data_IF_907206843374
#
_entry.id   IF_907206843374
#
_cell.length_a   1.000
_cell.length_b   1.000
_cell.length_c   1.000
_cell.angle_alpha   90.00
_cell.angle_beta   90.00
_cell.angle_gamma   90.00
#
_symmetry.space_group_name_H-M   'P 1'
#
loop_
_entity.id
_entity.type
_entity.pdbx_description
1 polymer ?
#
# COMPACT_ATOMS: atom_id res chain seq x y z
N UNK A 1 -5.82 -2.21 0.21
CA UNK A 1 -4.25 -1.74 -0.08
C UNK A 1 -3.85 -0.43 -0.14
N UNK A 2 -2.50 -0.07 0.04
CA UNK A 2 -1.92 1.36 1.00
C UNK A 2 -0.80 1.38 -0.37
N UNK A 3 -0.04 2.52 -0.35
CA UNK A 3 0.86 2.66 -0.71
C UNK A 3 1.08 3.71 0.33
N UNK A 4 2.67 3.56 0.83
CA UNK A 4 2.85 4.58 1.73
C UNK A 4 4.76 5.29 1.34
N UNK A 5 4.67 6.56 1.46
CA UNK A 5 5.91 7.26 0.58
C UNK A 5 6.09 8.36 1.65
N UNK A 6 7.96 8.27 1.82
CA UNK A 6 7.97 9.09 2.60
C UNK A 6 7.66 10.71 2.99
N UNK A 7 6.78 10.90 1.35
CA UNK A 7 6.27 12.31 1.47
C UNK A 7 5.04 11.77 0.76
N UNK A 8 3.85 11.79 1.42
CA UNK A 8 2.15 11.53 0.82
C UNK A 8 2.19 12.40 -0.23
N UNK A 9 2.68 13.58 -0.62
CA UNK A 9 2.62 14.17 -2.07
C UNK A 9 3.27 13.17 -3.37
N UNK A 10 4.30 13.52 -2.84
CA UNK A 10 4.90 12.21 -3.97
C UNK A 10 4.73 11.09 -4.04
N UNK A 11 4.27 10.16 -2.37
CA UNK A 11 3.49 8.96 -3.03
C UNK A 11 2.23 8.78 -3.62
N UNK A 12 1.33 10.46 -3.56
CA UNK A 12 0.25 10.70 -4.79
C UNK A 12 0.46 10.64 -5.72
N UNK A 13 1.75 11.04 -6.30
CA UNK A 13 2.25 11.73 -7.62
C UNK A 13 2.47 10.35 -8.45
N UNK A 14 3.32 9.68 -7.98
CA UNK A 14 3.55 8.56 -8.10
C UNK A 14 2.62 7.35 -8.51
N UNK A 15 1.76 6.89 -7.56
CA UNK A 15 0.32 6.55 -7.39
C UNK A 15 -0.23 7.11 -8.92
N UNK A 16 -0.54 8.20 -9.31
CA UNK A 16 -1.46 8.77 -10.33
C UNK A 16 -0.77 8.44 -11.21
N UNK A 17 0.78 8.64 -11.40
CA UNK A 17 1.40 8.23 -13.07
C UNK A 17 1.27 6.97 -13.11
N UNK A 18 2.04 6.30 -12.33
CA UNK A 18 1.49 4.53 -12.15
C UNK A 18 0.16 3.82 -12.70
N UNK A 19 -0.87 4.40 -12.21
CA UNK A 19 -2.15 4.22 -12.48
C UNK A 19 -2.70 4.24 -13.40
N UNK A 20 -2.68 6.03 -13.81
CA UNK A 20 -2.58 6.30 -15.22
C UNK A 20 -2.07 5.04 -16.35
N UNK A 21 -0.97 4.30 -16.43
CA UNK A 21 -0.70 3.72 -17.38
C UNK A 21 -0.83 2.35 -17.02
N UNK A 22 -1.20 1.92 -15.81
CA UNK A 22 -1.86 0.47 -15.40
C UNK A 22 -3.16 0.37 -16.62
N UNK A 23 -4.11 1.87 -16.32
CA UNK A 23 -5.50 1.38 -16.70
C UNK A 23 -5.44 1.99 -17.98
N UNK A 24 -4.17 2.31 -18.83
CA UNK A 24 -4.07 2.24 -20.39
C UNK A 24 -3.50 1.09 -21.14
N UNK A 25 -2.52 0.38 -20.28
CA UNK A 25 -2.16 -0.69 -20.66
C UNK A 25 -3.05 -2.27 -20.34
N UNK A 26 -4.02 -1.64 -19.37
CA UNK A 26 -5.04 -2.54 -18.90
C UNK A 26 -6.49 -2.40 -18.52
N UNK A 27 -7.22 -2.00 -19.92
CA UNK A 27 -8.42 -1.17 -20.11
C UNK A 27 -9.24 -1.64 -18.90
N UNK A 28 -9.49 -3.35 -18.62
CA UNK A 28 -10.74 -4.51 -18.18
C UNK A 28 -10.21 -3.80 -16.50
N UNK A 29 -9.05 -3.69 -16.10
CA UNK A 29 -8.99 -3.03 -14.45
C UNK A 29 -9.42 -2.11 -14.59
N UNK A 30 -9.27 -1.08 -15.50
CA UNK A 30 -10.19 -0.02 -15.21
C UNK A 30 -11.97 0.05 -15.00
N UNK A 31 -11.97 -0.78 -15.93
CA UNK A 31 -14.02 -1.11 -15.39
C UNK A 31 -14.22 -1.63 -14.19
N UNK A 32 -13.19 -2.29 -12.99
CA UNK A 32 -13.40 -2.75 -11.90
C UNK A 32 -13.35 -1.67 -11.01
N UNK A 33 -12.45 -0.34 -11.32
CA UNK A 33 -12.72 0.65 -10.35
C UNK A 33 -14.64 1.16 -10.67
N UNK A 34 -14.75 1.90 -9.45
CA UNK A 34 -16.06 2.42 -9.56
C UNK A 34 -16.20 3.67 -10.04
N UNK A 35 -16.70 4.52 -11.67
CA UNK A 35 -16.28 5.17 -12.48
C UNK A 35 -15.51 5.18 -13.34
N UNK A 36 -14.93 3.97 -13.46
CA UNK A 36 -14.16 3.06 -14.99
C UNK A 36 -14.55 3.62 -16.02
N UNK A 37 -16.11 3.28 -16.45
CA UNK A 37 -17.02 3.44 -17.22
C UNK A 37 -16.75 4.66 -18.30
N UNK A 38 -16.49 5.69 -17.17
CA UNK A 38 -16.90 7.00 -17.76
C UNK A 38 -15.56 7.73 -17.71
N UNK A 39 -14.40 7.37 -16.97
CA UNK A 39 -13.06 7.83 -17.04
C UNK A 39 -12.12 7.04 -17.63
N UNK A 40 -11.28 7.69 -17.98
CA UNK A 40 -9.96 7.08 -18.47
C UNK A 40 -8.68 6.53 -17.07
N UNK A 41 -8.85 7.46 -16.30
CA UNK A 41 -8.26 7.46 -15.14
C UNK A 41 -9.28 8.12 -14.34
N UNK A 42 -9.64 6.51 -13.42
CA UNK A 42 -11.37 6.94 -12.73
C UNK A 42 -10.78 6.65 -11.17
N UNK A 43 -10.99 7.23 -10.36
CA UNK A 43 -10.89 7.77 -8.65
C UNK A 43 -10.90 8.71 -8.77
N UNK A 44 -10.44 9.49 -6.90
CA UNK A 44 -10.37 10.21 -6.63
C UNK A 44 -8.84 10.76 -6.21
N UNK A 45 -8.45 12.11 -7.32
CA UNK A 45 -6.94 12.41 -6.40
C UNK A 45 -6.81 13.83 -6.57
N UNK A 46 -6.17 13.94 -5.64
CA UNK A 46 -5.24 15.33 -5.17
C UNK A 46 -4.04 15.57 -5.38
N UNK A 47 -3.41 16.55 -4.63
CA UNK A 47 -2.08 16.68 -4.31
C UNK A 47 -1.41 15.86 -3.80
N UNK A 48 -2.33 15.64 -2.52
CA UNK A 48 -1.71 14.40 -1.26
C UNK A 48 -2.19 13.06 -1.06
N UNK A 49 -2.93 13.01 -1.82
CA UNK A 49 -4.21 12.00 -1.80
C UNK A 49 -4.35 11.24 -3.11
N UNK A 50 -4.57 9.93 -3.17
CA UNK A 50 -5.19 8.92 -4.39
C UNK A 50 -6.08 8.06 -3.47
N UNK A 51 -7.18 7.84 -3.77
CA UNK A 51 -8.37 6.44 -3.37
C UNK A 51 -8.94 5.80 -4.88
N UNK A 52 -9.07 4.80 -4.76
CA UNK A 52 -9.62 4.00 -6.13
C UNK A 52 -10.59 3.17 -5.18
N UNK A 53 -11.85 3.24 -5.33
CA UNK A 53 -12.45 2.13 -5.09
C UNK A 53 -13.45 1.14 -5.74
N UNK A 54 -13.19 -0.13 -5.71
CA UNK A 54 -13.40 -1.51 -6.63
C UNK A 54 -14.74 -1.70 -6.53
N UNK A 55 -15.33 -2.38 -7.15
CA UNK A 55 -16.71 -2.71 -7.69
C UNK A 55 -16.82 -4.41 -6.49
N UNK A 56 -15.78 -4.86 -6.42
CA UNK A 56 -15.52 -5.76 -5.33
C UNK A 56 -15.62 -5.43 -3.63
N UNK A 57 -15.82 -3.92 -3.17
CA UNK A 57 -15.38 -3.11 -2.16
C UNK A 57 -14.18 -2.72 -1.74
N UNK A 58 -13.13 -3.23 -2.75
CA UNK A 58 -11.74 -3.26 -1.77
C UNK A 58 -11.03 -1.91 -2.20
N UNK A 59 -10.27 -1.06 -1.42
CA UNK A 59 -9.98 0.15 -2.00
C UNK A 59 -8.29 -0.01 -2.22
N UNK A 60 -7.94 1.16 -2.31
CA UNK A 60 -6.60 1.58 -2.53
C UNK A 60 -6.13 3.09 -2.15
N UNK A 61 -5.30 3.39 -1.50
CA UNK A 61 -5.41 4.65 -1.09
C UNK A 61 -3.70 4.53 -0.90
N UNK A 62 -3.27 6.38 -0.73
CA UNK A 62 -2.11 6.81 -0.18
C UNK A 62 -1.87 6.72 1.41
N UNK A 63 -1.26 6.53 2.08
CA UNK A 63 -1.27 7.08 3.13
C UNK A 63 0.16 7.60 3.73
N UNK A 64 0.46 8.20 4.71
CA UNK A 64 1.66 8.83 5.26
C UNK A 64 2.28 8.17 6.63
N UNK A 65 3.16 8.00 7.05
CA UNK A 65 3.63 7.73 8.08
C UNK A 65 3.20 8.88 9.13
N UNK A 66 2.43 8.90 9.55
CA UNK A 66 1.46 10.23 10.59
C UNK A 66 0.07 9.82 10.87
N UNK A 67 0.36 10.01 12.87
CA UNK A 67 -0.16 9.93 13.77
C UNK A 67 -1.69 9.96 12.96
N UNK A 68 -2.09 11.12 12.09
CA UNK A 68 -3.67 10.69 11.59
C UNK A 68 -3.99 9.75 10.86
N UNK A 69 -3.05 8.90 10.50
CA UNK A 69 -3.05 7.86 9.66
C UNK A 69 -3.99 6.14 10.22
N UNK A 70 -3.38 6.57 12.16
CA UNK A 70 -3.92 6.06 13.24
C UNK A 70 -5.58 5.16 12.76
N UNK A 71 -5.38 3.70 13.42
CA UNK A 71 -7.33 3.83 13.39
C UNK A 71 -6.94 3.41 11.48
N UNK A 72 -6.84 3.61 10.78
CA UNK A 72 -7.26 3.01 9.35
C UNK A 72 -6.55 1.12 9.43
N UNK A 73 -7.96 0.88 8.75
CA UNK A 73 -7.35 -1.13 8.71
C UNK A 73 -7.39 -1.30 7.22
N UNK A 74 -6.37 -2.07 7.21
CA UNK A 74 -6.28 -2.42 5.47
C UNK A 74 -5.27 -3.50 5.56
N UNK A 75 -5.53 -4.60 4.34
CA UNK A 75 -4.80 -6.18 4.91
C UNK A 75 -3.56 -6.28 4.04
N UNK A 76 -3.44 -5.25 3.21
CA UNK A 76 -1.56 -5.26 2.56
C UNK A 76 -1.28 -3.74 1.99
N UNK A 77 0.04 -3.55 1.95
CA UNK A 77 0.39 -2.60 1.62
C UNK A 77 2.08 -2.17 0.30
N UNK A 78 2.47 -1.61 0.21
CA UNK A 78 3.28 -0.66 -0.30
C UNK A 78 4.08 -0.03 0.40
N UNK A 79 5.16 -0.26 0.79
CA UNK A 79 6.00 1.03 1.44
C UNK A 79 7.10 0.91 0.61
N UNK A 80 7.35 2.73 0.00
CA UNK A 80 8.20 2.67 -1.12
C UNK A 80 9.46 3.89 -0.03
N UNK A 81 10.82 3.15 -0.35
CA UNK A 81 11.87 3.67 -0.50
C UNK A 81 11.87 3.51 0.77
N UNK A 82 11.79 2.57 1.93
CA UNK A 82 11.82 2.22 3.46
C UNK A 82 13.25 2.88 3.86
N UNK A 83 14.09 2.80 3.22
CA UNK A 83 15.28 4.00 4.06
C UNK A 83 14.86 5.23 4.45
N UNK A 84 14.21 6.16 4.01
CA UNK A 84 14.26 7.30 4.00
C UNK A 84 12.96 7.18 4.91
N UNK A 85 12.26 6.50 5.49
CA UNK A 85 11.17 6.62 6.71
C UNK A 85 11.88 6.14 8.14
N UNK A 86 11.38 7.26 8.81
CA UNK A 86 11.62 6.85 10.24
C UNK A 86 10.79 5.73 10.99
N UNK A 87 11.95 4.64 11.20
CA UNK A 87 11.79 3.20 11.84
C UNK A 87 10.35 3.24 13.20
N UNK A 88 10.66 3.98 13.85
CA UNK A 88 9.48 4.06 14.89
C UNK A 88 8.23 4.59 13.91
N UNK A 89 7.75 5.47 13.38
CA UNK A 89 6.58 6.05 12.78
C UNK A 89 6.54 4.41 11.70
N UNK A 90 7.15 3.47 11.26
CA UNK A 90 6.92 2.31 10.02
C UNK A 90 6.64 1.31 11.13
N UNK A 91 6.96 1.55 12.92
CA UNK A 91 6.72 -0.14 13.45
C UNK A 91 5.59 0.56 14.42
N UNK A 92 4.87 1.74 14.76
CA UNK A 92 3.98 1.99 15.65
C UNK A 92 3.16 2.77 14.90
N UNK A 93 2.85 3.53 13.69
CA UNK A 93 1.94 3.77 12.89
C UNK A 93 0.81 2.88 11.72
N UNK A 94 2.38 2.77 10.66
CA UNK A 94 2.38 1.88 9.21
C UNK A 94 1.92 0.08 9.76
N UNK A 95 2.37 -0.08 10.15
CA UNK A 95 2.44 -1.43 10.37
C UNK A 95 1.03 -1.76 11.36
N UNK A 96 0.62 -1.29 12.09
CA UNK A 96 -0.48 -1.76 12.87
C UNK A 96 -1.78 -1.23 11.55
N UNK A 97 -1.60 -0.87 11.04
CA UNK A 97 -2.89 -0.78 9.66
C UNK A 97 -2.87 -2.18 9.19
N UNK A 98 -2.08 -2.97 9.55
CA UNK A 98 -2.49 -4.44 8.58
C UNK A 98 -3.10 -5.54 9.67
N UNK A 99 -3.33 -4.92 10.68
CA UNK A 99 -4.17 -6.05 11.81
C UNK A 99 -5.31 -6.53 11.16
N UNK A 100 -5.63 -6.54 10.05
CA UNK A 100 -7.38 -7.04 9.90
C UNK A 100 -6.87 -8.06 9.44
N UNK A 101 -7.37 -9.64 9.16
CA UNK A 101 -7.37 -10.57 8.51
C UNK A 101 -8.79 -9.86 7.27
N UNK A 102 -8.10 -10.49 6.10
CA UNK A 102 -9.26 -10.07 4.97
C UNK A 102 -10.36 -11.33 5.16
N UNK A 103 -11.80 -10.64 4.55
CA UNK A 103 -12.70 -11.29 4.73
C UNK A 103 -13.59 -11.85 3.37
N UNK A 104 -13.98 -12.65 3.27
CA UNK A 104 -14.42 -13.08 2.12
C UNK A 104 -16.26 -11.99 1.69
N UNK A 105 -16.69 -12.28 0.66
CA UNK A 105 -17.81 -11.78 0.73
C UNK A 105 -19.05 -12.11 1.85
N UNK A 106 -18.91 -13.22 2.01
CA UNK A 106 -20.00 -13.87 3.37
C UNK A 106 -19.29 -13.26 4.73
N UNK A 107 -18.55 -12.18 4.85
CA UNK A 107 -17.72 -12.26 6.00
C UNK A 107 -17.32 -13.41 7.12
N UNK A 108 -16.93 -13.95 6.27
CA UNK A 108 -15.73 -14.80 6.94
C UNK A 108 -14.47 -14.77 6.67
N UNK A 109 -13.64 -15.15 7.38
CA UNK A 109 -12.33 -15.04 7.44
C UNK A 109 -11.14 -15.76 6.45
N UNK A 110 -10.80 -15.38 5.48
CA UNK A 110 -10.30 -16.20 4.16
C UNK A 110 -8.75 -16.98 4.93
N UNK A 111 -8.95 -17.88 5.55
CA UNK A 111 -7.60 -18.96 6.53
C UNK A 111 -6.99 -19.35 5.23
N UNK A 112 -7.08 -18.82 4.02
CA UNK A 112 -5.94 -19.31 2.97
C UNK A 112 -5.24 -18.42 2.34
N UNK A 113 -5.39 -16.80 2.39
CA UNK A 113 -4.91 -15.70 2.38
C UNK A 113 -3.96 -14.87 3.32
N UNK A 114 -2.53 -15.04 3.50
CA UNK A 114 -1.81 -14.83 4.31
C UNK A 114 -2.59 -13.05 4.93
N UNK A 115 -2.49 -12.85 6.15
CA UNK A 115 -3.00 -11.48 6.60
C UNK A 115 -1.63 -10.67 6.57
N UNK A 116 -1.66 -9.62 6.51
CA UNK A 116 -0.52 -8.56 6.91
C UNK A 116 0.54 -9.30 5.28
N UNK A 117 0.35 -8.49 4.57
CA UNK A 117 1.34 -8.53 3.27
C UNK A 117 1.87 -7.05 3.33
N UNK A 118 3.11 -7.20 3.12
CA UNK A 118 3.58 -5.97 3.08
C UNK A 118 4.78 -6.10 2.05
N UNK A 119 5.25 -5.28 0.80
CA UNK A 119 5.79 -5.18 -0.03
C UNK A 119 6.78 -4.00 0.69
N UNK A 120 8.26 -3.95 0.67
CA UNK A 120 8.85 -2.78 1.06
C UNK A 120 9.93 -2.73 -0.48
N UNK A 121 10.27 -1.32 -0.86
CA UNK A 121 10.64 -1.59 -1.94
C UNK A 121 12.03 -0.50 -1.46
N UNK A 122 12.95 -0.39 -1.53
CA UNK A 122 14.28 0.64 -1.86
C UNK A 122 15.29 0.18 -2.49
N UNK A 123 16.04 1.19 -2.50
CA UNK A 123 17.43 1.04 -3.32
C UNK A 123 18.85 0.65 -2.28
N UNK A 124 19.79 0.01 -2.70
CA UNK A 124 21.13 0.03 -1.71
C UNK A 124 21.38 0.85 -0.89
N UNK A 125 21.35 0.57 0.49
CA UNK A 125 21.97 1.99 1.27
C UNK A 125 22.91 0.74 2.00
N UNK A 126 23.41 2.13 3.52
CA UNK A 126 24.36 1.55 4.14
C UNK A 126 23.61 0.50 5.37
N UNK A 127 24.78 -0.82 5.26
CA UNK A 127 24.25 -2.21 5.94
C UNK A 127 24.29 -1.48 7.75
N UNK A 128 24.14 -0.38 7.93
CA UNK A 128 23.78 0.17 9.47
C UNK A 128 22.31 0.85 9.18
N UNK A 129 21.38 0.21 8.71
CA UNK A 129 20.14 0.98 8.14
C UNK A 129 19.35 0.12 8.74
N UNK A 130 18.20 0.48 9.29
CA UNK A 130 16.68 -0.15 9.40
C UNK A 130 16.13 -1.09 8.17
N UNK A 131 16.61 -0.59 6.78
CA UNK A 131 16.01 -1.41 5.38
C UNK A 131 16.87 -2.52 5.49
N UNK A 132 18.13 -2.38 6.07
CA UNK A 132 18.64 -3.66 6.15
C UNK A 132 18.66 -4.51 7.22
N UNK A 133 18.55 -4.01 7.89
CA UNK A 133 17.96 -5.04 9.11
C UNK A 133 16.41 -5.99 9.12
N UNK A 134 15.87 -4.82 8.10
CA UNK A 134 14.37 -5.56 7.91
C UNK A 134 14.61 -6.49 6.37
N UNK A 135 15.77 -6.57 6.26
CA UNK A 135 16.37 -7.36 4.76
C UNK A 135 16.82 -8.60 5.32
N UNK A 136 17.63 -8.55 6.34
CA UNK A 136 18.03 -9.70 7.25
C UNK A 136 17.05 -10.31 7.52
N UNK A 137 16.20 -10.11 8.83
CA UNK A 137 15.20 -10.53 9.11
C UNK A 137 14.35 -11.56 8.39
N UNK A 138 14.23 -10.67 6.85
CA UNK A 138 12.83 -11.52 6.20
C UNK A 138 13.63 -12.48 5.64
N UNK A 139 15.25 -12.26 5.95
CA UNK A 139 16.14 -13.70 5.11
C UNK A 139 16.28 -14.62 6.14
N UNK A 140 16.32 -14.17 7.54
CA UNK A 140 16.53 -15.61 8.26
C UNK A 140 14.98 -16.26 9.02
N UNK A 141 13.96 -15.56 8.43
CA UNK A 141 12.70 -15.97 8.68
C UNK A 141 12.56 -16.96 7.20
N UNK A 142 12.77 -16.74 5.67
CA UNK A 142 12.50 -17.47 4.83
C UNK A 142 14.02 -18.72 4.98
N UNK A 143 14.35 -19.25 5.96
CA UNK A 143 15.30 -20.34 5.60
C UNK A 143 15.05 -21.42 6.93
N UNK A 144 13.95 -20.69 8.12
CA UNK A 144 13.23 -21.01 9.10
C UNK A 144 12.28 -22.23 8.49
#
# INVERSE_FOLDING_TARGET
MFICAPNKSQGAQIAKEKLSEIFRYWPLLRKEVIGGEISDCPGNYGKDYVTLKFRNGSVFDVVGALESTLGGRRHGGLIDEIKNHDETAINTIVLPLLNVSRRLPDNTVNEREPNQQVICATSAWQKTSFAYDRLKDNFEMSIM
#
